data_IF_992020526112
#
_entry.id   IF_992020526112
#
_cell.length_a   1.000
_cell.length_b   1.000
_cell.length_c   1.000
_cell.angle_alpha   90.00
_cell.angle_beta   90.00
_cell.angle_gamma   90.00
#
_symmetry.space_group_name_H-M   'P 1'
#
loop_
_entity.id
_entity.type
_entity.pdbx_description
1 polymer ?
#
# COMPACT_ATOMS: atom_id res chain seq x y z
N UNK A 1 9.66 1.74 9.23
CA UNK A 1 9.26 1.54 10.55
C UNK A 1 8.07 0.16 9.80
N UNK A 2 7.58 -0.69 10.56
CA UNK A 2 6.34 -1.93 10.58
C UNK A 2 4.95 -1.39 10.10
N UNK A 3 4.15 -2.50 10.09
CA UNK A 3 3.00 -2.47 10.99
C UNK A 3 2.30 -1.31 9.69
N UNK A 4 2.59 -1.26 8.26
CA UNK A 4 2.00 -0.30 7.46
C UNK A 4 2.26 1.17 7.89
N UNK A 5 2.93 1.42 8.80
CA UNK A 5 3.94 2.56 8.79
C UNK A 5 4.12 3.00 7.65
N UNK A 6 5.12 2.38 6.96
CA UNK A 6 5.66 2.79 5.37
C UNK A 6 5.12 3.14 4.19
N UNK A 7 3.14 2.34 4.61
CA UNK A 7 2.35 2.30 3.38
C UNK A 7 1.76 3.42 3.37
N UNK A 8 1.36 3.95 4.20
CA UNK A 8 0.74 5.52 4.73
C UNK A 8 1.55 6.17 4.17
N UNK A 9 2.66 6.29 4.55
CA UNK A 9 4.13 7.31 4.39
C UNK A 9 4.03 7.92 2.78
N UNK A 10 4.65 6.74 2.22
CA UNK A 10 4.24 6.39 0.96
C UNK A 10 3.10 6.40 -0.02
N UNK A 11 1.78 6.34 0.56
CA UNK A 11 0.58 6.80 -0.24
C UNK A 11 0.51 7.95 0.29
N UNK A 12 0.61 8.70 1.17
CA UNK A 12 0.08 10.07 1.58
C UNK A 12 1.11 11.14 0.99
N UNK A 13 2.50 10.78 0.96
CA UNK A 13 3.48 11.45 -0.43
C UNK A 13 3.21 11.67 -1.60
N UNK A 14 2.69 10.31 -2.89
CA UNK A 14 1.80 10.30 -3.29
C UNK A 14 0.81 10.66 -3.86
N UNK A 15 0.02 10.85 -2.82
CA UNK A 15 -1.20 11.85 -2.97
C UNK A 15 -0.96 13.76 -2.44
N UNK A 16 -0.26 13.81 -2.54
CA UNK A 16 0.27 15.12 -1.79
C UNK A 16 0.79 15.66 -3.22
N UNK A 17 1.69 14.87 -3.55
CA UNK A 17 1.88 15.18 -5.37
C UNK A 17 1.06 15.11 -6.38
N UNK A 18 -0.05 13.92 -6.42
CA UNK A 18 -0.97 14.01 -7.48
C UNK A 18 -2.04 15.62 -7.45
N UNK A 19 -1.79 16.65 -6.10
CA UNK A 19 -2.42 17.65 -6.13
C UNK A 19 -1.73 18.46 -6.80
N UNK A 20 -0.83 18.21 -7.75
CA UNK A 20 0.00 19.05 -8.56
C UNK A 20 0.26 18.81 -9.78
N UNK A 21 -0.30 17.74 -10.04
CA UNK A 21 -0.30 17.03 -11.30
C UNK A 21 -2.40 17.18 -12.07
N UNK A 22 -2.15 17.64 -13.59
CA UNK A 22 -3.55 18.02 -14.31
C UNK A 22 -3.50 16.52 -15.04
N UNK A 23 -5.02 16.18 -14.74
CA UNK A 23 -5.57 15.34 -16.14
C UNK A 23 -5.33 13.99 -15.84
N UNK A 24 -5.17 12.99 -15.86
CA UNK A 24 -5.91 11.80 -16.10
C UNK A 24 -4.34 10.74 -15.01
N UNK A 25 -3.24 11.75 -14.99
CA UNK A 25 -2.11 11.51 -14.20
C UNK A 25 -2.11 11.34 -12.87
N UNK A 26 -2.74 12.23 -12.17
CA UNK A 26 -3.72 13.06 -11.28
C UNK A 26 -4.42 11.44 -10.90
N UNK A 27 -5.51 10.95 -11.71
CA UNK A 27 -6.71 9.99 -11.19
C UNK A 27 -5.67 8.99 -10.98
N UNK A 28 -4.54 8.37 -11.40
CA UNK A 28 -3.39 7.62 -12.04
C UNK A 28 -2.98 7.07 -10.17
N UNK A 29 -2.27 8.47 -10.01
CA UNK A 29 -1.49 8.53 -9.22
C UNK A 29 -2.20 8.21 -7.58
N UNK A 30 -3.42 9.06 -7.26
CA UNK A 30 -4.01 8.75 -6.08
C UNK A 30 -4.49 7.30 -6.39
N UNK A 31 -5.36 6.75 -6.91
CA UNK A 31 -5.15 4.77 -7.77
C UNK A 31 -3.70 4.31 -6.86
N UNK A 32 -2.66 4.70 -7.06
CA UNK A 32 -1.60 3.93 -6.97
C UNK A 32 -1.18 4.04 -5.16
N UNK A 33 -1.52 5.65 -4.63
CA UNK A 33 -1.59 5.77 -3.26
C UNK A 33 -2.56 5.22 -2.44
N UNK A 34 -3.91 4.93 -3.28
CA UNK A 34 -4.90 3.89 -2.11
C UNK A 34 -4.52 2.46 -2.60
N UNK A 35 -3.91 2.19 -3.56
CA UNK A 35 -3.31 0.43 -3.45
C UNK A 35 -2.38 0.43 -2.35
N UNK A 36 -1.44 1.63 -1.94
CA UNK A 36 -0.67 1.12 -0.93
C UNK A 36 -1.37 1.38 0.36
N UNK A 37 -2.35 2.05 0.71
CA UNK A 37 -3.14 1.76 1.84
C UNK A 37 -4.04 0.46 1.92
N UNK A 38 -4.19 -0.34 0.88
CA UNK A 38 -4.98 -1.47 0.98
C UNK A 38 -3.69 -2.72 1.62
N UNK A 39 -2.71 -2.65 1.67
CA UNK A 39 -1.97 -3.02 2.82
C UNK A 39 -2.12 -3.34 4.42
N UNK A 40 -2.06 -2.18 4.88
CA UNK A 40 -2.73 -1.59 6.11
C UNK A 40 -4.09 -1.87 6.69
N UNK A 41 -4.59 -1.95 5.39
CA UNK A 41 -6.31 -1.84 5.53
C UNK A 41 -6.73 -3.61 5.67
N UNK A 42 -6.11 -4.21 4.75
CA UNK A 42 -5.90 -5.65 5.20
C UNK A 42 -5.42 -6.18 6.29
N UNK A 43 -4.06 -5.86 6.61
CA UNK A 43 -3.74 -6.50 7.55
C UNK A 43 -5.10 -6.06 9.00
N UNK A 44 -5.62 -4.97 9.09
CA UNK A 44 -6.49 -4.75 10.16
C UNK A 44 -8.11 -5.06 9.84
N UNK A 45 -8.21 -5.63 8.72
CA UNK A 45 -9.36 -6.76 8.31
C UNK A 45 -9.47 -8.11 8.98
N UNK A 46 -7.44 -8.46 8.37
CA UNK A 46 -7.36 -9.79 8.88
C UNK A 46 -7.37 -10.00 10.32
N UNK A 47 -7.13 -8.92 11.05
CA UNK A 47 -6.58 -8.92 12.75
C UNK A 47 -8.40 -8.49 13.21
N UNK A 48 -9.39 -8.00 12.71
CA UNK A 48 -10.77 -8.59 12.62
C UNK A 48 -11.12 -6.90 13.17
N UNK A 49 -10.61 -6.23 13.09
CA UNK A 49 -10.65 -4.47 13.70
C UNK A 49 -11.31 -3.31 12.61
N UNK A 50 -11.47 -2.76 12.82
CA UNK A 50 -12.25 -1.40 12.16
C UNK A 50 -11.51 -1.30 11.41
N UNK A 51 -11.07 -1.48 9.79
CA UNK A 51 -9.91 -1.18 9.29
C UNK A 51 -10.05 0.38 8.84
N UNK A 52 -11.00 1.07 8.85
CA UNK A 52 -11.58 2.40 8.27
C UNK A 52 -11.08 3.53 9.08
N UNK A 53 -11.28 2.96 10.21
CA UNK A 53 -11.20 3.92 11.58
C UNK A 53 -9.82 3.84 11.51
N UNK A 54 -9.33 2.56 11.97
CA UNK A 54 -7.61 2.09 12.06
C UNK A 54 -6.40 3.03 11.02
N UNK A 55 -7.52 3.06 10.17
CA UNK A 55 -6.58 3.86 8.76
C UNK A 55 -6.57 5.05 8.42
N UNK A 56 -7.96 5.77 8.81
CA UNK A 56 -7.92 7.52 9.08
C UNK A 56 -7.42 7.89 10.56
N UNK A 57 -7.39 7.28 11.31
CA UNK A 57 -6.38 7.78 12.69
C UNK A 57 -5.02 7.38 12.62
N UNK A 58 -4.52 6.49 11.57
CA UNK A 58 -3.28 6.53 10.95
C UNK A 58 -2.66 7.54 10.33
N UNK A 59 -3.61 7.70 9.21
CA UNK A 59 -3.34 8.93 8.25
C UNK A 59 -3.06 9.99 9.22
N UNK A 60 -4.26 10.38 10.42
CA UNK A 60 -3.98 11.41 10.93
C UNK A 60 -2.77 11.83 11.79
N UNK A 61 -2.35 10.69 12.62
CA UNK A 61 -1.27 10.62 13.15
C UNK A 61 0.18 11.10 12.01
N UNK A 62 0.24 10.37 10.99
CA UNK A 62 0.97 10.80 9.97
C UNK A 62 0.67 12.34 9.60
N UNK A 63 -0.22 12.87 8.85
CA UNK A 63 -0.28 14.08 9.06
C UNK A 63 -0.21 15.47 10.34
N UNK A 64 0.12 14.79 11.48
CA UNK A 64 0.77 15.62 12.43
C UNK A 64 1.85 15.30 12.74
N UNK A 65 2.63 14.69 11.81
CA UNK A 65 4.12 14.62 11.58
C UNK A 65 4.94 13.67 12.57
N UNK A 66 3.67 12.31 12.74
CA UNK A 66 4.47 11.40 13.62
C UNK A 66 4.32 10.50 12.51
N UNK A 67 5.97 9.78 11.97
CA UNK A 67 6.24 9.32 10.66
C UNK A 67 6.56 8.04 11.40
N UNK A 68 6.56 7.58 12.61
CA UNK A 68 6.79 6.28 12.96
C UNK A 68 5.73 5.66 13.42
N UNK A 69 4.05 5.68 13.60
CA UNK A 69 2.91 5.44 13.76
C UNK A 69 2.84 4.71 12.49
N UNK A 70 2.70 3.20 13.20
CA UNK A 70 1.66 1.86 12.31
C UNK A 70 0.70 1.56 13.49
N UNK A 71 0.21 0.35 12.91
CA UNK A 71 -1.04 -0.35 13.42
C UNK A 71 -0.07 -1.40 14.50
N UNK A 72 -0.73 -1.63 15.71
CA UNK A 72 -0.42 -2.70 16.49
C UNK A 72 -1.93 -3.56 16.30
N UNK A 73 -1.47 -4.22 15.79
CA UNK A 73 -2.82 -5.77 15.72
C UNK A 73 -3.13 -6.58 16.54
N UNK A 74 -2.46 -6.62 17.94
CA UNK A 74 -2.51 -7.33 18.87
C UNK A 74 -3.68 -6.29 20.01
N UNK A 75 -3.85 -5.00 19.70
CA UNK A 75 -4.74 -4.10 20.20
C UNK A 75 -5.38 -3.36 19.53
N UNK A 76 -5.38 -3.72 18.30
CA UNK A 76 -6.14 -3.14 17.60
C UNK A 76 -6.16 -1.26 17.28
N UNK A 77 -5.41 -0.83 17.50
CA UNK A 77 -4.26 0.58 17.53
C UNK A 77 -3.67 1.09 17.08
N UNK A 78 -3.45 2.41 16.29
CA UNK A 78 -2.03 3.25 15.99
C UNK A 78 -1.21 3.16 17.15
N UNK A 79 0.14 2.83 17.24
CA UNK A 79 0.90 2.87 18.07
C UNK A 79 2.39 3.03 17.64
N UNK A 80 3.17 3.48 17.92
CA UNK A 80 4.59 3.64 17.67
C UNK A 80 5.61 2.35 17.71
N UNK A 81 5.72 2.16 15.96
CA UNK A 81 6.25 0.93 15.67
C UNK A 81 8.20 0.92 16.06
N UNK A 82 8.74 1.76 16.18
CA UNK A 82 9.96 1.66 16.73
C UNK A 82 9.79 1.29 18.46
N UNK A 83 9.20 2.05 19.20
CA UNK A 83 8.81 1.44 20.28
C UNK A 83 8.35 -0.06 20.29
N UNK A 84 7.93 -0.66 19.95
CA UNK A 84 7.01 -1.81 19.84
C UNK A 84 8.21 -2.95 19.38
N UNK A 85 9.48 -2.62 18.76
CA UNK A 85 10.34 -3.39 17.92
C UNK A 85 9.71 -3.94 16.62
N UNK A 86 8.77 -3.01 16.27
CA UNK A 86 8.22 -3.57 14.83
C UNK A 86 9.20 -3.04 13.70
N UNK A 87 9.71 -3.61 13.03
CA UNK A 87 10.72 -3.18 11.76
C UNK A 87 10.56 -3.40 10.48
N UNK A 88 11.07 -3.09 9.38
CA UNK A 88 10.52 -4.20 7.96
C UNK A 88 12.08 -3.39 7.32
N UNK A 89 12.70 -4.23 6.55
CA UNK A 89 13.69 -3.84 6.00
C UNK A 89 13.52 -3.50 5.03
N UNK A 90 13.93 -1.92 4.72
CA UNK A 90 14.39 -1.33 3.53
C UNK A 90 14.53 -1.89 2.18
N UNK A 91 15.73 -2.91 2.06
CA UNK A 91 16.01 -3.28 1.00
C UNK A 91 14.71 -4.52 0.57
N UNK A 92 13.49 -5.04 1.20
CA UNK A 92 12.65 -5.73 1.09
C UNK A 92 11.01 -4.80 0.68
N UNK A 93 11.64 -3.88 1.02
CA UNK A 93 10.04 -2.91 0.75
C UNK A 93 10.07 -2.47 -0.76
N UNK A 94 11.69 -2.19 -0.88
CA UNK A 94 11.88 -1.28 -2.24
C UNK A 94 11.67 -2.68 -2.94
N UNK A 95 11.89 -3.44 -2.84
CA UNK A 95 12.15 -4.82 -3.84
C UNK A 95 10.61 -5.36 -4.20
N UNK A 96 9.59 -5.23 -3.31
CA UNK A 96 8.65 -5.39 -3.38
C UNK A 96 8.01 -4.12 -4.31
N UNK A 97 7.88 -3.44 -3.83
CA UNK A 97 7.55 -2.17 -4.54
C UNK A 97 7.89 -1.91 -5.59
N UNK A 98 8.68 -1.97 -6.12
CA UNK A 98 9.12 -2.33 -8.07
C UNK A 98 8.96 -3.71 -8.44
N UNK A 99 8.82 -4.70 -7.81
CA UNK A 99 8.35 -5.44 -8.62
C UNK A 99 7.06 -5.86 -8.96
N UNK A 100 6.69 -5.09 -7.73
CA UNK A 100 4.81 -5.27 -8.14
C UNK A 100 4.33 -4.10 -9.21
N UNK A 101 5.20 -2.84 -9.01
CA UNK A 101 4.63 -2.09 -9.94
C UNK A 101 5.53 -2.38 -11.55
N UNK A 102 6.52 -3.39 -11.75
CA UNK A 102 6.53 -3.93 -12.96
C UNK A 102 5.42 -4.69 -13.27
N UNK A 103 5.14 -5.66 -12.48
CA UNK A 103 3.96 -6.43 -12.51
C UNK A 103 2.79 -6.01 -12.96
N UNK A 104 2.84 -4.77 -12.49
CA UNK A 104 1.22 -4.00 -12.87
C UNK A 104 1.39 -3.54 -14.52
N UNK A 105 2.41 -3.14 -14.15
CA UNK A 105 2.74 -2.30 -15.56
C UNK A 105 2.66 -2.93 -17.26
N UNK A 106 3.17 -4.59 -16.55
CA UNK A 106 3.30 -5.48 -17.77
C UNK A 106 1.64 -6.26 -17.92
N UNK A 107 0.87 -6.14 -16.87
CA UNK A 107 -0.56 -6.36 -17.11
C UNK A 107 -1.01 -5.93 -17.77
N UNK A 108 -1.25 -4.28 -17.17
CA UNK A 108 -1.40 -3.11 -18.17
C UNK A 108 -1.44 -2.75 -19.38
N UNK A 109 -0.40 -3.34 -20.10
CA UNK A 109 0.48 -3.65 -21.42
C UNK A 109 -0.51 -4.22 -22.39
N UNK A 110 -1.30 -5.32 -21.82
CA UNK A 110 -2.19 -6.78 -22.26
C UNK A 110 -3.27 -6.08 -22.50
N UNK A 111 -3.72 -6.07 -24.18
CA UNK A 111 -4.66 -5.26 -24.87
C UNK A 111 -5.26 -6.63 -25.30
N UNK A 112 -5.07 -7.88 -25.85
CA UNK A 112 -5.68 -9.28 -26.36
C UNK A 112 -4.87 -10.28 -25.36
N UNK A 113 -5.59 -10.89 -25.16
CA UNK A 113 -5.91 -12.86 -24.51
C UNK A 113 -5.59 -13.78 -25.80
N UNK A 114 -4.26 -14.26 -26.47
CA UNK A 114 -4.37 -15.05 -27.05
C UNK A 114 -4.72 -16.88 -26.29
N UNK A 115 -5.55 -17.54 -26.63
CA UNK A 115 -5.75 -18.76 -26.05
C UNK A 115 -5.35 -19.81 -27.42
N UNK A 116 -4.54 -20.67 -27.59
CA UNK A 116 -3.98 -22.13 -28.38
C UNK A 116 -4.44 -23.18 -27.53
N UNK A 117 -5.40 -23.69 -28.40
CA UNK A 117 -6.50 -25.13 -28.16
C UNK A 117 -5.67 -25.91 -27.68
N UNK A 118 -5.91 -26.79 -26.57
CA UNK A 118 -5.42 -27.80 -26.11
C UNK A 118 -4.04 -28.87 -26.90
N UNK A 119 -2.98 -29.48 -26.93
CA UNK A 119 -2.85 -30.32 -27.93
C UNK A 119 -3.14 -31.83 -27.38
N UNK A 120 -3.45 -32.05 -28.78
CA UNK A 120 -4.42 -33.24 -29.03
C UNK A 120 -3.74 -34.17 -28.82
N UNK A 121 -3.65 -35.27 -28.03
CA UNK A 121 -2.93 -36.02 -27.45
C UNK A 121 -3.79 -37.30 -28.20
N UNK A 122 -2.62 -38.11 -29.30
CA UNK A 122 -3.16 -39.12 -30.46
C UNK A 122 -2.85 -40.52 -29.48
#
# INVERSE_FOLDING_TARGET
CGGGCTEVLMGAAVEREARNVSGKASLAMTAFAQALYQLPTIMADNGGFDSNQLIAELKAAHESGNDTAGLDLYEGRVANMPRMGIRESLRSKRQVLLSATEAAEMILRVDDIIQCAPRQRG
#
